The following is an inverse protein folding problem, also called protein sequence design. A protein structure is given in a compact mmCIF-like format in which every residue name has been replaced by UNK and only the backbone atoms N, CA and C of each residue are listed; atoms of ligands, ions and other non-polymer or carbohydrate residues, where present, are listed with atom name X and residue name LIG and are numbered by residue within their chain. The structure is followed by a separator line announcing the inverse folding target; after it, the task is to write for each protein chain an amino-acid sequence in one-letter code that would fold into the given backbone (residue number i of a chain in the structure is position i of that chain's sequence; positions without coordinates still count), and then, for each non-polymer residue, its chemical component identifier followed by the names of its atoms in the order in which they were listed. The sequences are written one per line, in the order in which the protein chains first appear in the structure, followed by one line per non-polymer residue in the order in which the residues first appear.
data_IF_560078886335
#
_entry.id   IF_560078886335
#
_cell.length_a   1.000
_cell.length_b   1.000
_cell.length_c   1.000
_cell.angle_alpha   90.00
_cell.angle_beta   90.00
_cell.angle_gamma   90.00
#
_symmetry.space_group_name_H-M   'P 1'
#
loop_
_entity.id
_entity.type
_entity.pdbx_description
1 polymer ?
#
# COMPACT_ATOMS: atom_id res chain seq x y z
N UNK A 1 13.99 -4.24 -5.29
CA UNK A 1 12.90 -4.65 -4.23
C UNK A 1 12.18 -3.91 -4.16
N UNK A 2 10.77 -3.51 -3.93
CA UNK A 2 10.14 -2.56 -3.06
C UNK A 2 10.28 -2.89 -1.37
N UNK A 3 10.65 -1.80 -0.96
CA UNK A 3 10.24 -1.55 0.39
C UNK A 3 9.32 -0.40 0.63
N UNK A 4 8.48 -1.16 1.55
CA UNK A 4 7.25 -0.30 2.12
C UNK A 4 7.94 0.93 3.29
N UNK A 5 7.98 1.85 2.33
CA UNK A 5 7.96 3.10 3.74
C UNK A 5 7.18 4.05 4.52
N UNK A 6 6.79 4.18 5.40
CA UNK A 6 6.40 4.62 5.98
C UNK A 6 5.94 6.58 5.80
N UNK A 7 4.48 6.40 5.24
CA UNK A 7 4.40 7.89 4.75
C UNK A 7 3.91 7.70 3.57
N UNK A 8 4.03 6.97 3.06
CA UNK A 8 3.93 6.72 1.20
C UNK A 8 2.95 5.69 0.71
N UNK A 9 2.80 6.28 0.00
CA UNK A 9 1.47 5.40 -1.04
C UNK A 9 1.58 4.11 -1.87
N UNK A 10 1.54 3.15 -1.59
CA UNK A 10 1.58 2.21 -1.99
C UNK A 10 0.07 1.48 -2.98
N UNK A 11 0.55 0.73 -4.61
CA UNK A 11 -0.65 0.09 -4.72
C UNK A 11 -0.55 -0.85 -5.40
N UNK A 12 -1.33 -1.87 -5.07
CA UNK A 12 -1.54 -2.99 -5.24
C UNK A 12 -2.08 -3.73 -6.79
N UNK A 13 -0.79 -4.30 -6.96
CA UNK A 13 -0.89 -4.48 -8.67
C UNK A 13 -1.13 -6.24 -8.37
N UNK A 14 -1.08 -6.87 -7.17
CA UNK A 14 -1.77 -8.10 -7.32
C UNK A 14 -2.86 -8.70 -6.80
N UNK A 15 -3.75 -9.63 -6.92
CA UNK A 15 -4.93 -9.85 -5.92
C UNK A 15 -4.06 -10.41 -4.78
N UNK A 16 -5.10 -9.85 -3.68
CA UNK A 16 -4.90 -9.79 -2.34
C UNK A 16 -6.08 -10.12 -1.36
N UNK A 17 -6.15 -11.05 -0.34
CA UNK A 17 -7.14 -11.25 0.06
C UNK A 17 -7.48 -9.88 0.94
N UNK A 18 -6.91 -9.19 1.46
CA UNK A 18 -7.00 -8.12 2.05
C UNK A 18 -6.67 -6.26 1.45
N UNK A 19 -6.43 -6.75 0.22
CA UNK A 19 -6.19 -5.81 -0.35
C UNK A 19 -6.90 -5.90 -2.53
N UNK A 20 -7.24 -4.86 -2.63
CA UNK A 20 -7.62 -4.79 -3.87
C UNK A 20 -6.85 -4.50 -5.17
N UNK A 21 -6.64 -5.30 -5.85
CA UNK A 21 -5.67 -4.88 -7.36
C UNK A 21 -6.57 -3.41 -7.63
N UNK A 22 -5.29 -2.53 -7.84
CA UNK A 22 -5.37 -1.10 -8.73
C UNK A 22 -5.90 -0.40 -7.48
N UNK A 23 -6.17 -0.44 -6.37
CA UNK A 23 -6.60 0.33 -5.01
C UNK A 23 -5.05 0.68 -4.38
N UNK A 24 -5.34 2.40 -3.84
CA UNK A 24 -4.22 2.60 -3.30
C UNK A 24 -3.78 2.50 -1.69
N UNK A 25 -2.86 2.38 -1.37
CA UNK A 25 -3.04 2.25 0.38
C UNK A 25 -1.68 3.05 0.85
N UNK A 26 -2.30 2.98 1.98
CA UNK A 26 -0.99 4.11 3.26
C UNK A 26 -0.58 3.08 3.82
N UNK A 27 1.05 3.96 4.03
CA UNK A 27 1.62 2.99 4.93
C UNK A 27 1.72 3.96 6.09
N UNK A 28 1.28 3.46 7.65
CA UNK A 28 1.32 4.22 8.36
C UNK A 28 2.63 3.55 9.51
N UNK A 29 3.45 2.92 8.77
CA UNK A 29 4.97 2.19 8.88
C UNK A 29 5.69 1.91 8.13
N UNK A 30 6.44 1.35 8.00
CA UNK A 30 7.29 0.64 7.59
C UNK A 30 7.09 -1.06 7.69
N UNK A 31 7.30 -1.41 6.47
CA UNK A 31 6.63 -2.27 6.07
C UNK A 31 5.06 -3.21 5.98
N UNK A 32 4.39 -1.65 6.42
CA UNK A 32 2.68 -2.18 7.00
C UNK A 32 2.16 -1.06 5.86
N UNK A 33 0.81 -1.79 5.55
CA UNK A 33 0.09 -0.74 5.03
C UNK A 33 -1.59 -1.16 5.28
N UNK A 34 -2.09 -0.11 5.56
CA UNK A 34 -3.61 -0.07 6.03
C UNK A 34 -4.53 -0.94 4.68
N UNK A 35 -5.22 -2.11 5.30
CA UNK A 35 -5.73 -2.89 4.29
C UNK A 35 -7.21 -2.35 4.09
N UNK A 36 -7.75 -2.92 3.61
CA UNK A 36 -9.64 -2.49 2.90
C UNK A 36 -10.39 -2.43 4.14
N UNK A 37 -9.85 -3.15 5.42
CA UNK A 37 -10.16 -3.01 6.45
C UNK A 37 -9.75 -1.56 7.35
N UNK A 38 -8.90 -0.84 6.75
CA UNK A 38 -8.46 0.38 7.32
C UNK A 38 -7.83 0.32 8.72
N UNK A 39 -6.84 -1.07 8.63
CA UNK A 39 -6.42 -1.45 9.52
C UNK A 39 -4.73 -2.07 8.88
N UNK A 40 -4.03 -1.48 9.92
CA UNK A 40 -2.38 -1.89 9.62
C UNK A 40 -2.40 -3.45 9.66
N UNK A 41 -1.48 -3.47 8.17
CA UNK A 41 -1.11 -4.71 7.93
C UNK A 41 0.26 -5.30 7.35
N UNK A 42 0.93 -6.06 8.13
CA UNK A 42 2.20 -5.92 7.84
C UNK A 42 2.48 -6.90 6.52
N UNK A 43 3.08 -6.00 5.83
CA UNK A 43 3.49 -6.82 4.72
C UNK A 43 4.62 -8.34 4.22
N UNK A 44 4.51 -8.92 4.52
CA UNK A 44 5.91 -10.04 4.68
C UNK A 44 6.67 -9.61 3.38
N UNK A 45 7.75 -9.76 3.44
CA UNK A 45 8.96 -9.89 2.44
C UNK A 45 8.19 -10.75 1.08
N UNK A 46 7.97 -11.65 1.39
CA UNK A 46 7.16 -12.33 0.08
C UNK A 46 5.83 -11.72 -0.87
N UNK A 47 5.10 -10.91 0.03
CA UNK A 47 3.93 -10.14 -0.58
C UNK A 47 4.26 -8.76 -0.94
N UNK A 48 5.56 -8.53 -0.71
CA UNK A 48 6.17 -6.85 -1.02
C UNK A 48 6.39 -6.72 -2.82
N UNK A 49 6.38 -7.94 -3.99
CA UNK A 49 6.11 -7.71 -4.72
C UNK A 49 4.86 -7.48 -5.43
N UNK A 50 4.02 -7.52 -4.45
CA UNK A 50 2.81 -7.27 -4.67
C UNK A 50 2.06 -5.44 -5.06
N UNK A 51 2.74 -5.13 -4.47
CA UNK A 51 3.10 -3.74 -3.98
C UNK A 51 3.77 -2.58 -4.93
N UNK A 52 3.71 -1.76 -5.44
CA UNK A 52 4.33 -0.75 -6.39
C UNK A 52 4.24 0.64 -5.51
N UNK A 53 5.09 1.27 -5.15
CA UNK A 53 5.56 2.83 -4.93
C UNK A 53 4.68 3.66 -6.62
N UNK A 54 3.58 4.38 -5.56
CA UNK A 54 2.72 5.07 -7.21
C UNK A 54 2.61 6.11 -6.54
N UNK A 55 2.14 6.94 -7.71
CA UNK A 55 2.30 8.20 -7.44
C UNK A 55 1.19 8.81 -6.99
N UNK A 56 0.44 8.13 -6.22
CA UNK A 56 -0.96 8.29 -5.55
C UNK A 56 -0.86 9.52 -4.62
N UNK A 57 0.16 10.00 -4.18
CA UNK A 57 0.52 10.92 -3.28
C UNK A 57 -0.49 12.53 -3.83
N UNK A 58 -0.50 12.29 -4.97
CA UNK A 58 -0.83 13.75 -5.69
C UNK A 58 -2.26 13.26 -6.08
N UNK A 59 -2.83 12.12 -5.84
CA UNK A 59 -4.67 11.93 -6.17
C UNK A 59 -4.80 11.62 -4.83
N UNK A 60 -3.84 11.49 -3.76
CA UNK A 60 -4.59 11.21 -2.75
C UNK A 60 -4.60 12.67 -1.63
N UNK A 61 -4.09 13.50 -1.74
CA UNK A 61 -3.95 15.29 -1.25
C UNK A 61 -4.96 15.62 -1.81
N UNK A 62 -5.69 15.79 -2.64
CA UNK A 62 -6.61 16.70 -2.90
C UNK A 62 -7.99 16.00 -2.28
N UNK A 63 -8.00 14.72 -2.07
CA UNK A 63 -8.94 14.09 -1.08
C UNK A 63 -9.45 14.89 -0.52
N UNK A 64 -8.90 15.67 -0.05
CA UNK A 64 -9.07 16.32 1.44
C UNK A 64 -9.90 16.89 1.15
#
# INVERSE_FOLDING_TARGET
MATIKQGLWYQCKKSHPYFTEGNYYYAPSDDTLNDNRNRPYLVMPCERSHFGKGEVIRIASPLR
#
